data_IF_161883315546
#
_entry.id   IF_161883315546
#
_cell.length_a   1.000
_cell.length_b   1.000
_cell.length_c   1.000
_cell.angle_alpha   90.00
_cell.angle_beta   90.00
_cell.angle_gamma   90.00
#
_symmetry.space_group_name_H-M   'P 1'
#
loop_
_entity.id
_entity.type
_entity.pdbx_description
1 polymer ?
#
# COMPACT_ATOMS: atom_id res chain seq x y z
N UNK A 1 -34.36 34.96 -27.96
CA UNK A 1 -34.18 33.54 -28.30
C UNK A 1 -33.44 32.64 -27.71
N UNK A 2 -33.00 32.14 -26.64
CA UNK A 2 -32.03 31.02 -25.36
C UNK A 2 -31.91 30.41 -26.67
N UNK A 3 -30.53 30.27 -27.03
CA UNK A 3 -30.19 29.09 -27.71
C UNK A 3 -29.89 27.79 -27.29
N UNK A 4 -31.06 27.00 -28.14
CA UNK A 4 -31.06 25.32 -27.43
C UNK A 4 -29.55 24.78 -27.67
N UNK A 5 -29.05 24.32 -26.25
CA UNK A 5 -27.75 23.61 -26.42
C UNK A 5 -27.88 22.52 -27.44
N UNK A 6 -26.52 22.28 -27.95
CA UNK A 6 -26.48 21.51 -28.99
C UNK A 6 -27.32 19.86 -28.65
N UNK A 7 -27.38 19.04 -29.61
CA UNK A 7 -27.88 17.26 -29.22
C UNK A 7 -26.85 17.07 -28.83
N UNK A 8 -25.23 17.59 -29.00
CA UNK A 8 -24.35 16.70 -28.24
C UNK A 8 -23.84 17.08 -26.78
N UNK A 9 -24.44 18.27 -26.50
CA UNK A 9 -24.26 18.89 -25.50
C UNK A 9 -24.60 18.27 -23.75
N UNK A 10 -23.48 17.83 -23.25
CA UNK A 10 -23.52 16.76 -21.93
C UNK A 10 -23.65 17.93 -20.78
N UNK A 11 -24.15 18.20 -20.12
CA UNK A 11 -23.82 18.93 -18.88
C UNK A 11 -22.70 18.42 -17.87
N UNK A 12 -21.79 19.21 -17.95
CA UNK A 12 -20.72 18.92 -16.97
C UNK A 12 -20.80 18.70 -15.64
N UNK A 13 -21.90 18.96 -14.76
CA UNK A 13 -22.41 18.59 -13.54
C UNK A 13 -22.76 17.32 -13.80
N UNK A 14 -24.00 17.35 -14.82
CA UNK A 14 -24.59 15.52 -15.05
C UNK A 14 -23.63 14.35 -15.75
N UNK A 15 -22.01 14.42 -15.81
CA UNK A 15 -21.18 13.73 -16.48
C UNK A 15 -20.46 13.27 -15.20
N UNK A 16 -20.12 13.91 -14.53
CA UNK A 16 -19.58 14.60 -12.95
C UNK A 16 -20.48 13.31 -11.98
N UNK A 17 -21.89 13.66 -12.22
CA UNK A 17 -23.10 12.95 -11.26
C UNK A 17 -23.21 11.71 -11.76
N UNK A 18 -23.32 11.39 -12.70
CA UNK A 18 -22.97 10.18 -13.63
C UNK A 18 -21.58 9.34 -13.18
N UNK A 19 -20.89 9.95 -13.71
CA UNK A 19 -19.53 9.44 -13.09
C UNK A 19 -19.24 8.89 -11.18
N UNK A 20 -19.62 9.84 -10.86
CA UNK A 20 -19.79 9.86 -9.36
C UNK A 20 -20.54 8.43 -8.49
N UNK A 21 -22.04 8.33 -9.50
CA UNK A 21 -23.09 7.82 -9.51
C UNK A 21 -22.03 6.29 -9.86
N UNK A 22 -21.34 5.86 -10.97
CA UNK A 22 -21.03 5.01 -11.58
C UNK A 22 -19.56 4.64 -10.52
N UNK A 23 -19.60 5.23 -9.95
CA UNK A 23 -18.20 5.44 -8.82
C UNK A 23 -19.12 4.77 -7.63
N UNK A 24 -19.92 5.52 -6.87
CA UNK A 24 -20.25 4.91 -6.08
C UNK A 24 -21.70 4.24 -5.96
N UNK A 25 -22.07 3.57 -6.90
CA UNK A 25 -23.44 2.73 -7.02
C UNK A 25 -23.40 1.39 -6.61
N UNK A 26 -23.73 1.43 -5.59
CA UNK A 26 -23.77 -0.17 -4.95
C UNK A 26 -22.64 -0.38 -3.41
N UNK A 27 -22.92 -1.34 -2.76
CA UNK A 27 -22.05 -1.50 -1.73
C UNK A 27 -20.55 -1.54 -1.68
N UNK A 28 -19.71 -1.25 -2.10
CA UNK A 28 -18.51 -1.47 -3.01
C UNK A 28 -17.43 -2.43 -2.25
N UNK A 29 -17.57 -3.17 -1.40
CA UNK A 29 -16.51 -4.31 -0.55
C UNK A 29 -16.07 -5.61 -0.89
N UNK A 30 -17.02 -5.51 -2.06
CA UNK A 30 -17.01 -7.10 -2.08
C UNK A 30 -17.71 -7.09 -3.73
N UNK A 31 -16.88 -6.08 -4.96
CA UNK A 31 -16.86 -6.70 -5.94
C UNK A 31 -15.74 -7.64 -6.24
N UNK A 32 -16.62 -8.90 -7.04
CA UNK A 32 -16.11 -10.02 -7.39
C UNK A 32 -16.21 -9.85 -8.64
N UNK A 33 -17.17 -9.40 -9.37
CA UNK A 33 -17.47 -8.93 -10.91
C UNK A 33 -16.33 -8.85 -11.54
N UNK A 34 -16.67 -9.64 -12.93
CA UNK A 34 -15.47 -9.85 -13.77
C UNK A 34 -15.04 -8.57 -14.68
N UNK A 35 -16.29 -7.35 -14.83
CA UNK A 35 -16.24 -6.06 -15.46
C UNK A 35 -16.00 -5.28 -14.21
N UNK A 36 -15.53 -5.20 -13.39
CA UNK A 36 -15.15 -4.44 -12.00
C UNK A 36 -13.32 -4.41 -12.22
N UNK A 37 -12.79 -3.27 -12.11
CA UNK A 37 -11.32 -2.59 -12.04
C UNK A 37 -11.34 -2.07 -10.92
N UNK A 38 -10.57 -2.42 -9.78
CA UNK A 38 -10.35 -1.57 -8.34
C UNK A 38 -9.51 -0.58 -9.17
N UNK A 39 -9.99 0.71 -8.81
CA UNK A 39 -9.26 1.76 -9.29
C UNK A 39 -8.06 2.19 -8.39
N UNK A 40 -6.88 2.57 -8.81
CA UNK A 40 -5.75 2.62 -8.61
C UNK A 40 -5.29 3.10 -6.58
N UNK A 41 -6.27 3.66 -6.44
CA UNK A 41 -6.48 5.10 -5.12
C UNK A 41 -7.13 4.07 -4.05
N UNK A 42 -8.19 2.86 -4.68
CA UNK A 42 -8.65 2.28 -3.61
C UNK A 42 -7.81 0.57 -3.54
N UNK A 43 -6.97 0.51 -4.09
CA UNK A 43 -6.18 -0.65 -4.04
C UNK A 43 -5.64 -0.72 -2.68
N UNK A 44 -6.12 -2.09 -2.22
CA UNK A 44 -5.21 -2.21 -0.32
C UNK A 44 -3.70 -2.80 -0.69
N UNK A 45 -3.44 -1.71 -0.30
CA UNK A 45 -1.63 -2.46 -0.43
C UNK A 45 -1.10 -2.69 1.54
N UNK A 46 -0.39 -3.78 0.68
CA UNK A 46 0.27 -3.95 2.35
C UNK A 46 0.91 -2.87 3.46
N UNK A 47 1.30 -2.01 3.21
CA UNK A 47 1.76 -0.96 3.54
C UNK A 47 0.46 0.06 4.50
N UNK A 48 -0.77 0.08 4.16
CA UNK A 48 -2.30 0.63 4.59
C UNK A 48 -2.03 -0.58 5.35
N UNK A 49 -2.43 -1.88 5.73
CA UNK A 49 -2.67 -2.88 6.13
C UNK A 49 -2.15 -2.74 7.43
N UNK A 50 -0.66 -2.61 7.37
CA UNK A 50 0.45 -2.12 8.24
C UNK A 50 0.46 -1.17 9.38
N UNK A 51 -0.44 -0.17 8.80
CA UNK A 51 -0.83 1.29 9.21
C UNK A 51 -1.91 0.57 10.06
N UNK A 52 -2.76 0.39 9.77
CA UNK A 52 -4.01 -0.27 10.16
C UNK A 52 -3.72 -1.12 11.44
N UNK A 53 -2.89 -1.85 11.96
CA UNK A 53 -2.64 -2.61 12.68
C UNK A 53 -1.79 -2.15 13.71
N UNK A 54 -1.26 -0.80 12.72
CA UNK A 54 -0.52 -0.25 14.16
C UNK A 54 -1.51 0.76 14.91
N UNK A 55 -1.70 1.43 14.41
CA UNK A 55 -3.34 2.02 15.03
C UNK A 55 -3.87 1.05 15.81
N UNK A 56 -4.12 -0.06 15.51
CA UNK A 56 -4.94 -0.80 16.29
C UNK A 56 -4.43 -1.49 18.08
N UNK A 57 -3.09 -1.84 17.71
CA UNK A 57 -2.55 -1.88 18.85
C UNK A 57 -2.10 -0.94 19.59
N UNK A 58 -2.33 0.90 18.55
CA UNK A 58 -1.74 1.76 20.26
C UNK A 58 -2.79 2.13 20.71
N UNK A 59 -4.29 1.63 20.13
CA UNK A 59 -5.88 1.83 20.51
C UNK A 59 -6.13 0.74 21.81
N UNK A 60 -5.08 -0.39 21.22
CA UNK A 60 -5.38 -1.33 22.49
C UNK A 60 -4.63 -1.12 23.43
N UNK A 61 -3.51 -0.80 23.62
CA UNK A 61 -2.25 -0.07 24.45
C UNK A 61 -3.07 1.14 25.64
N UNK A 62 -3.46 1.85 24.96
CA UNK A 62 -4.64 2.90 25.94
C UNK A 62 -5.41 2.46 26.53
N UNK A 63 -6.12 1.75 25.82
CA UNK A 63 -7.37 1.09 26.39
C UNK A 63 -6.69 0.15 27.50
N UNK A 64 -5.82 -0.53 27.49
CA UNK A 64 -5.28 -1.69 28.73
C UNK A 64 -4.01 -0.35 29.48
N UNK A 65 -3.97 0.85 29.48
CA UNK A 65 -3.42 1.73 30.31
C UNK A 65 -3.96 2.62 30.97
N UNK A 66 -5.29 2.72 30.55
CA UNK A 66 -6.31 3.93 31.07
C UNK A 66 -6.90 2.56 32.29
N UNK A 67 -7.33 1.42 31.94
CA UNK A 67 -7.99 0.42 33.16
C UNK A 67 -7.02 0.15 34.26
N UNK A 68 -5.89 -0.11 33.70
CA UNK A 68 -4.64 -0.40 34.98
C UNK A 68 -4.45 0.82 35.65
N UNK A 69 -4.40 2.35 34.56
CA UNK A 69 -4.62 3.31 35.52
C UNK A 69 -5.78 3.55 36.72
N UNK A 70 -7.17 2.84 36.10
CA UNK A 70 -8.16 2.71 37.06
C UNK A 70 -7.96 1.53 38.15
N UNK A 71 -7.58 1.02 38.07
CA UNK A 71 -7.16 -0.77 39.05
C UNK A 71 -6.07 0.45 40.41
N UNK A 72 -5.09 0.91 39.71
CA UNK A 72 -4.32 1.51 40.74
C UNK A 72 -4.81 2.41 41.16
N UNK A 73 -5.54 3.33 40.83
CA UNK A 73 -6.75 4.31 41.71
C UNK A 73 -7.12 3.79 42.77
N UNK A 74 -8.00 2.28 41.94
CA UNK A 74 -8.93 1.73 43.41
C UNK A 74 -7.67 1.11 44.46
N UNK A 75 -6.94 0.43 44.17
CA UNK A 75 -5.99 0.14 45.04
C UNK A 75 -5.35 1.04 45.68
N UNK A 76 -5.28 2.52 45.43
CA UNK A 76 -4.77 3.40 46.56
C UNK A 76 -5.94 4.37 47.22
N UNK A 77 -7.49 4.11 47.25
CA UNK A 77 -8.34 4.51 47.70
C UNK A 77 -8.22 3.38 48.49
N UNK A 78 -8.69 2.01 48.08
CA UNK A 78 -8.53 0.64 48.91
C UNK A 78 -7.50 1.03 50.59
N UNK A 79 -6.30 1.48 50.06
CA UNK A 79 -5.48 1.67 51.26
C UNK A 79 -5.78 2.42 52.15
N UNK A 80 -6.22 3.89 51.41
CA UNK A 80 -6.18 4.98 52.18
C UNK A 80 -7.94 4.81 53.28
N UNK A 81 -9.01 4.25 52.25
CA UNK A 81 -10.34 3.56 53.03
C UNK A 81 -10.21 2.86 54.77
N UNK A 82 -8.64 1.90 54.24
CA UNK A 82 -8.82 0.60 55.60
C UNK A 82 -8.22 1.75 56.46
N UNK A 83 -6.93 2.46 55.95
CA UNK A 83 -6.35 3.59 57.08
C UNK A 83 -7.58 4.38 57.89
N UNK A 84 -7.94 4.87 57.28
CA UNK A 84 -9.64 5.80 57.65
C UNK A 84 -10.07 5.19 58.49
N UNK A 85 -10.59 3.36 58.19
CA UNK A 85 -11.20 2.70 58.75
C UNK A 85 -10.63 2.72 60.23
N UNK A 86 -9.10 2.58 60.50
CA UNK A 86 -8.27 1.79 61.63
C UNK A 86 -8.31 3.37 62.45
N UNK A 87 -8.50 4.33 62.06
CA UNK A 87 -8.41 5.81 62.89
C UNK A 87 -9.69 5.92 63.29
N UNK A 88 -11.20 5.27 62.59
CA UNK A 88 -12.33 5.94 63.18
C UNK A 88 -12.61 4.43 64.02
N UNK A 89 -12.16 3.29 63.94
CA UNK A 89 -11.52 1.72 65.42
C UNK A 89 -11.40 2.05 66.60
N UNK A 90 -10.15 3.22 66.19
CA UNK A 90 -9.61 3.54 67.59
C UNK A 90 -10.14 4.50 68.16
N UNK A 91 -10.90 5.50 67.52
CA UNK A 91 -12.24 6.77 68.14
C UNK A 91 -13.30 5.88 68.78
N UNK A 92 -13.61 5.02 68.24
CA UNK A 92 -14.89 4.38 68.48
C UNK A 92 -14.54 3.05 69.76
N UNK A 93 -13.27 2.46 69.78
CA UNK A 93 -13.29 1.84 71.24
C UNK A 93 -12.38 2.78 72.29
N UNK A 94 -12.45 4.26 72.17
CA UNK A 94 -11.74 5.27 73.21
C UNK A 94 -13.09 5.51 73.38
N UNK A 95 -14.71 5.61 72.79
CA UNK A 95 -15.90 6.05 73.06
C UNK A 95 -16.59 5.04 73.70
N UNK A 96 -16.03 3.89 73.81
CA UNK A 96 -17.01 2.82 73.77
C UNK A 96 -16.46 2.28 75.45
N UNK A 97 -15.30 2.48 75.60
CA UNK A 97 -14.26 2.29 76.85
C UNK A 97 -15.04 3.46 78.12
N UNK A 98 -15.42 4.55 77.69
CA UNK A 98 -16.56 5.47 78.55
C UNK A 98 -18.11 5.84 78.65
N UNK A 99 -18.40 4.34 77.90
CA UNK A 99 -20.04 3.47 78.46
C UNK A 99 -20.18 2.08 78.93
N UNK A 100 -20.91 2.02 79.22
CA UNK A 100 -21.16 0.86 80.20
C UNK A 100 -21.28 -0.48 79.10
N UNK A 101 -20.80 -1.71 78.95
CA UNK A 101 -20.35 -2.61 78.22
C UNK A 101 -21.56 -3.43 77.74
N UNK A 102 -23.18 -3.27 78.36
CA UNK A 102 -24.47 -2.95 77.90
C UNK A 102 -24.66 -2.46 76.59
N UNK A 103 -24.52 -1.43 76.80
CA UNK A 103 -24.53 0.03 75.38
C UNK A 103 -23.77 -0.42 74.31
N UNK A 104 -22.71 -1.13 74.33
CA UNK A 104 -21.77 -0.94 73.09
C UNK A 104 -22.45 -2.02 71.72
N UNK A 105 -22.67 -1.04 71.07
CA UNK A 105 -22.53 -1.90 69.67
C UNK A 105 -21.47 -2.29 68.57
N UNK A 106 -21.57 -3.24 67.85
CA UNK A 106 -20.67 -3.86 67.71
C UNK A 106 -20.00 -2.75 66.53
N UNK A 107 -18.64 -3.26 66.59
CA UNK A 107 -17.32 -2.48 65.43
C UNK A 107 -17.50 -3.17 64.61
N UNK A 108 -17.67 -2.22 63.10
CA UNK A 108 -17.76 -2.72 61.78
C UNK A 108 -16.72 -3.70 61.43
N UNK A 109 -16.16 -4.60 60.52
CA UNK A 109 -15.11 -5.45 60.46
C UNK A 109 -14.30 -4.48 59.47
N UNK A 110 -13.08 -4.61 60.25
CA UNK A 110 -12.03 -3.86 59.27
C UNK A 110 -11.78 -4.96 57.95
N UNK A 111 -11.71 -4.38 56.81
CA UNK A 111 -10.96 -5.26 55.75
C UNK A 111 -9.47 -5.99 55.91
N UNK A 112 -9.75 -7.54 56.29
CA UNK A 112 -8.73 -8.02 56.64
C UNK A 112 -7.45 -8.04 55.53
N UNK A 113 -6.06 -7.69 55.66
CA UNK A 113 -5.11 -7.82 54.74
C UNK A 113 -4.67 -8.99 54.37
N UNK A 114 -5.66 -9.80 54.03
CA UNK A 114 -4.91 -11.48 53.69
C UNK A 114 -4.10 -11.40 52.68
N UNK A 115 -4.19 -10.78 52.19
CA UNK A 115 -3.47 -10.87 50.37
C UNK A 115 -2.15 -9.96 50.65
N UNK A 116 -1.75 -9.20 51.76
CA UNK A 116 -0.37 -8.61 51.41
C UNK A 116 0.90 -9.75 51.76
N UNK A 117 1.55 -9.73 50.99
CA UNK A 117 3.08 -10.08 50.88
C UNK A 117 4.12 -9.54 51.00
N UNK A 118 4.63 -9.67 52.21
CA UNK A 118 5.88 -8.51 52.56
C UNK A 118 7.23 -9.30 52.02
N UNK A 119 7.92 -8.69 51.58
CA UNK A 119 9.36 -9.35 51.60
C UNK A 119 9.64 -10.61 52.33
N UNK A 120 9.58 -10.82 53.52
CA UNK A 120 9.64 -11.85 54.71
C UNK A 120 8.63 -12.93 54.14
N UNK A 121 7.85 -12.62 53.36
CA UNK A 121 6.51 -13.73 53.21
C UNK A 121 6.50 -14.12 52.11
N UNK A 122 7.16 -13.42 50.96
CA UNK A 122 7.45 -14.11 49.47
C UNK A 122 9.01 -14.92 49.98
N UNK A 123 9.89 -14.67 50.76
CA UNK A 123 11.22 -15.15 51.40
C UNK A 123 10.69 -16.59 51.64
N UNK A 124 9.62 -16.62 52.62
CA UNK A 124 9.54 -17.84 52.98
C UNK A 124 8.77 -18.81 52.35
N UNK A 125 7.70 -18.03 51.55
CA UNK A 125 7.31 -18.82 50.16
C UNK A 125 8.33 -19.37 48.96
N UNK A 126 9.61 -18.73 48.86
CA UNK A 126 10.73 -19.31 47.99
C UNK A 126 11.41 -20.28 48.95
N UNK A 127 11.42 -20.05 50.00
CA UNK A 127 12.35 -21.32 51.56
C UNK A 127 11.53 -22.62 51.04
N UNK A 128 10.02 -22.24 51.09
CA UNK A 128 9.31 -23.47 51.33
C UNK A 128 9.39 -24.82 50.20
N UNK A 129 9.09 -23.50 49.24
CA UNK A 129 9.71 -24.19 47.58
C UNK A 129 10.84 -24.70 47.79
N UNK A 130 11.79 -24.10 47.73
CA UNK A 130 13.29 -25.08 47.68
C UNK A 130 12.97 -25.98 49.02
N UNK A 131 12.62 -26.11 50.02
CA UNK A 131 12.63 -27.32 50.67
C UNK A 131 11.71 -28.33 50.20
N UNK A 132 10.57 -27.75 49.25
CA UNK A 132 9.22 -29.03 49.18
C UNK A 132 10.19 -29.78 47.65
N UNK A 133 11.51 -29.05 47.19
CA UNK A 133 12.30 -29.45 45.79
C UNK A 133 12.97 -30.82 46.75
N UNK A 134 13.83 -29.77 47.74
CA UNK A 134 14.83 -30.58 48.75
C UNK A 134 14.31 -32.55 48.88
N UNK A 135 13.21 -31.78 49.88
CA UNK A 135 12.52 -33.41 50.54
C UNK A 135 11.59 -34.14 49.55
N UNK A 136 11.88 -34.49 48.20
CA UNK A 136 11.36 -34.74 47.04
C UNK A 136 11.98 -36.11 47.04
N UNK A 137 11.67 -37.45 47.44
CA UNK A 137 12.45 -38.57 47.34
C UNK A 137 12.58 -38.29 45.53
N UNK A 138 13.99 -39.11 45.19
CA UNK A 138 14.57 -39.32 43.64
C UNK A 138 13.60 -40.18 43.10
N UNK A 139 12.60 -40.18 42.34
CA UNK A 139 12.23 -40.94 41.36
C UNK A 139 12.55 -40.17 40.16
N UNK A 140 13.44 -41.35 39.45
CA UNK A 140 14.13 -41.70 38.38
C UNK A 140 13.40 -40.73 36.99
N UNK A 141 13.62 -39.96 36.11
CA UNK A 141 13.75 -39.78 34.65
C UNK A 141 11.87 -39.53 34.31
N UNK A 142 12.03 -38.13 33.28
CA UNK A 142 11.24 -37.77 32.54
C UNK A 142 11.27 -36.23 31.59
N UNK A 143 12.61 -35.67 31.77
CA UNK A 143 13.01 -34.06 31.30
C UNK A 143 11.75 -33.14 30.61
N UNK A 144 11.99 -32.22 30.95
CA UNK A 144 11.93 -30.81 30.23
C UNK A 144 12.16 -29.68 31.10
N UNK A 145 13.04 -28.71 30.94
CA UNK A 145 13.23 -27.93 31.46
C UNK A 145 12.53 -26.86 30.85
N UNK A 146 12.11 -25.47 31.44
CA UNK A 146 12.19 -24.36 30.45
C UNK A 146 10.73 -24.19 29.86
N UNK A 147 10.69 -22.88 29.73
CA UNK A 147 9.62 -21.57 29.02
C UNK A 147 8.15 -21.70 29.64
N UNK A 148 7.24 -20.77 30.04
CA UNK A 148 6.02 -20.26 30.48
C UNK A 148 5.18 -19.82 29.36
N UNK A 149 3.73 -20.16 30.01
CA UNK A 149 3.13 -19.94 28.92
C UNK A 149 2.01 -20.58 28.79
N UNK A 150 0.94 -20.38 29.14
CA UNK A 150 -0.78 -20.42 28.66
C UNK A 150 -1.00 -21.71 28.68
N UNK A 151 -3.10 -21.36 28.59
CA UNK A 151 -3.53 -22.73 28.48
C UNK A 151 -3.78 -23.43 29.93
N UNK A 152 -5.26 -23.09 30.46
CA UNK A 152 -6.57 -23.66 29.96
C UNK A 152 -7.42 -24.94 30.27
N UNK A 153 -8.39 -24.60 30.66
CA UNK A 153 -8.90 -25.84 31.23
C UNK A 153 -8.96 -26.17 32.76
N UNK A 154 -9.86 -26.20 33.48
CA UNK A 154 -10.40 -27.17 34.28
C UNK A 154 -12.09 -26.97 34.52
N UNK A 155 -12.50 -27.68 34.72
CA UNK A 155 -14.43 -27.76 34.66
C UNK A 155 -14.92 -27.70 36.05
N UNK A 156 -15.86 -26.93 36.45
CA UNK A 156 -16.30 -26.88 37.71
C UNK A 156 -16.79 -28.19 37.94
N UNK A 157 -16.39 -28.54 39.08
CA UNK A 157 -17.35 -30.01 39.92
C UNK A 157 -17.50 -29.19 41.32
N UNK A 158 -18.70 -28.64 41.44
CA UNK A 158 -19.45 -29.04 43.16
C UNK A 158 -19.07 -30.16 44.10
N UNK A 159 -18.64 -30.13 45.14
CA UNK A 159 -18.83 -30.77 46.06
C UNK A 159 -18.88 -30.21 47.22
N UNK A 160 -20.07 -29.49 48.23
CA UNK A 160 -20.04 -29.81 49.39
C UNK A 160 -20.08 -31.13 49.83
N UNK A 161 -19.46 -30.93 50.95
CA UNK A 161 -19.88 -32.10 52.03
C UNK A 161 -18.91 -31.39 52.93
N UNK A 162 -19.97 -30.75 54.61
CA UNK A 162 -20.04 -30.74 55.90
C UNK A 162 -18.78 -32.33 55.94
N UNK A 163 -18.15 -32.11 57.13
CA UNK A 163 -18.29 -33.08 58.54
C UNK A 163 -17.43 -32.58 59.89
N UNK A 164 -17.74 -32.69 61.31
CA UNK A 164 -17.01 -31.69 62.33
C UNK A 164 -16.00 -32.73 62.46
N UNK A 165 -15.57 -31.97 63.15
CA UNK A 165 -14.90 -32.08 64.91
C UNK A 165 -13.14 -33.23 64.49
N UNK A 166 -12.52 -32.30 64.89
CA UNK A 166 -11.31 -33.17 65.39
C UNK A 166 -10.82 -32.24 66.65
N UNK A 167 -11.05 -32.35 67.76
CA UNK A 167 -9.94 -31.69 69.08
C UNK A 167 -8.72 -32.03 68.93
N UNK A 168 -7.63 -31.62 69.08
CA UNK A 168 -6.66 -32.32 70.04
C UNK A 168 -5.89 -31.28 70.82
N UNK A 169 -5.89 -32.25 71.97
CA UNK A 169 -5.35 -31.39 73.52
C UNK A 169 -3.96 -31.04 73.32
N UNK A 170 -3.24 -30.02 73.70
CA UNK A 170 -2.61 -30.26 74.73
C UNK A 170 -2.41 -29.24 75.65
N UNK A 171 -2.67 -29.76 76.58
CA UNK A 171 -1.91 -29.86 77.97
C UNK A 171 -0.68 -29.02 78.69
N UNK A 172 -1.27 -27.80 78.97
CA UNK A 172 0.13 -27.29 79.63
C UNK A 172 -0.65 -26.45 81.07
N UNK A 173 -0.04 -27.04 82.01
CA UNK A 173 -0.71 -26.65 83.33
C UNK A 173 -0.11 -25.89 83.58
N UNK A 174 -0.86 -24.32 83.68
CA UNK A 174 -0.03 -23.40 84.94
C UNK A 174 -1.64 -22.68 85.50
N UNK A 175 -0.68 -23.28 86.62
CA UNK A 175 -1.77 -22.61 88.19
C UNK A 175 -1.94 -21.43 87.43
N UNK A 176 -3.00 -20.75 87.56
CA UNK A 176 -3.35 -19.41 88.25
C UNK A 176 -4.38 -19.27 89.20
N UNK A 177 -4.16 -19.04 90.40
CA UNK A 177 -4.85 -19.47 91.23
C UNK A 177 -6.03 -17.93 91.20
N UNK A 178 -7.25 -18.49 91.58
CA UNK A 178 -8.60 -17.43 91.86
C UNK A 178 -8.05 -16.01 92.47
N UNK A 179 -7.59 -15.27 92.29
CA UNK A 179 -7.76 -13.90 93.06
C UNK A 179 -9.68 -13.39 93.33
N UNK A 180 -10.28 -13.78 94.43
CA UNK A 180 -11.36 -13.46 94.39
C UNK A 180 -11.44 -12.35 94.94
N UNK A 181 -12.33 -11.49 94.01
CA UNK A 181 -12.57 -10.43 94.42
C UNK A 181 -12.65 -9.44 95.82
N UNK A 182 -11.94 -8.85 96.11
CA UNK A 182 -11.97 -7.21 97.32
C UNK A 182 -12.22 -5.94 96.42
N UNK A 183 -12.57 -5.97 95.96
CA UNK A 183 -13.39 -4.66 95.16
C UNK A 183 -13.52 -3.88 97.04
N UNK A 184 -12.57 -3.04 97.50
CA UNK A 184 -12.88 -2.06 98.68
C UNK A 184 -13.72 -1.24 98.20
N UNK A 185 -14.71 -1.45 98.54
CA UNK A 185 -15.66 -0.49 98.70
C UNK A 185 -15.19 0.92 99.30
N UNK A 186 -14.73 1.52 98.44
CA UNK A 186 -14.36 3.25 99.04
C UNK A 186 -16.19 3.76 98.82
N UNK A 187 -16.56 4.24 99.93
CA UNK A 187 -18.36 4.81 99.89
C UNK A 187 -18.20 5.86 98.67
N UNK A 188 -19.01 5.17 97.60
CA UNK A 188 -19.77 6.35 96.93
C UNK A 188 -20.31 7.51 97.77
N UNK A 189 -19.09 8.59 97.08
CA UNK A 189 -19.95 10.07 97.66
C UNK A 189 -20.94 10.29 96.55
N UNK A 190 -22.32 10.22 97.25
CA UNK A 190 -23.43 10.39 96.36
C UNK A 190 -23.08 11.50 95.76
N UNK A 191 -22.99 11.16 94.29
CA UNK A 191 -22.90 12.17 93.24
C UNK A 191 -24.07 13.11 93.42
N UNK A 192 -23.88 14.49 93.05
CA UNK A 192 -24.88 15.88 93.13
C UNK A 192 -25.49 15.57 92.06
N UNK A 193 -26.90 16.18 92.25
CA UNK A 193 -27.71 16.12 91.64
C UNK A 193 -27.48 16.58 89.88
N UNK A 194 -26.58 17.68 90.14
CA UNK A 194 -25.48 17.97 88.77
C UNK A 194 -24.48 17.18 88.22
N UNK A 195 -24.18 16.07 89.03
CA UNK A 195 -23.08 15.40 88.63
C UNK A 195 -23.81 14.26 87.80
N UNK A 196 -24.89 13.92 88.55
CA UNK A 196 -25.48 12.65 88.00
C UNK A 196 -26.36 13.33 86.61
N UNK A 197 -26.86 14.46 86.49
CA UNK A 197 -27.02 15.14 85.46
C UNK A 197 -26.05 15.23 84.00
N UNK A 198 -24.66 15.33 84.59
CA UNK A 198 -23.54 15.64 83.80
C UNK A 198 -23.21 14.64 83.18
N UNK A 199 -23.20 13.57 84.26
CA UNK A 199 -22.78 11.78 83.28
C UNK A 199 -24.12 11.23 82.41
N UNK A 200 -25.51 11.61 82.78
CA UNK A 200 -26.40 11.14 81.18
C UNK A 200 -26.23 12.13 80.37
N UNK A 201 -25.71 13.35 80.11
CA UNK A 201 -25.39 14.41 78.79
C UNK A 201 -24.46 13.58 78.63
N UNK A 202 -22.98 13.27 78.83
CA UNK A 202 -22.42 12.67 78.26
C UNK A 202 -22.36 11.05 77.99
N UNK A 203 -23.23 10.53 78.46
CA UNK A 203 -23.45 9.27 78.23
C UNK A 203 -24.35 9.57 76.75
N UNK A 204 -25.51 10.06 76.96
CA UNK A 204 -26.10 10.58 75.20
C UNK A 204 -25.44 10.69 74.35
N UNK A 205 -24.34 12.14 74.48
CA UNK A 205 -23.43 12.49 73.94
C UNK A 205 -22.71 10.96 72.90
N UNK A 206 -21.76 10.20 73.90
CA UNK A 206 -20.88 9.09 73.88
C UNK A 206 -22.04 7.80 72.95
N UNK A 207 -22.89 7.96 73.23
CA UNK A 207 -24.13 7.04 72.56
C UNK A 207 -24.51 7.49 70.84
N UNK A 208 -24.30 8.96 70.67
CA UNK A 208 -24.97 9.38 69.18
C UNK A 208 -23.37 9.65 68.67
N UNK A 209 -22.32 9.58 69.80
CA UNK A 209 -20.69 9.57 68.98
C UNK A 209 -20.56 8.22 68.26
N UNK A 210 -20.77 7.19 69.37
CA UNK A 210 -20.40 5.79 68.97
C UNK A 210 -21.43 5.55 67.10
N UNK A 211 -22.87 6.17 67.36
CA UNK A 211 -23.43 5.58 66.23
C UNK A 211 -23.21 6.37 64.97
N UNK A 212 -22.41 7.54 65.21
CA UNK A 212 -21.95 8.40 64.11
C UNK A 212 -20.89 7.84 63.09
N UNK A 213 -19.78 7.03 64.11
CA UNK A 213 -18.64 6.79 63.81
C UNK A 213 -19.19 5.37 63.24
N UNK A 214 -20.12 4.39 63.70
CA UNK A 214 -20.25 2.96 62.77
C UNK A 214 -21.02 3.54 61.61
N UNK A 215 -21.79 4.71 61.85
CA UNK A 215 -22.36 4.88 60.06
C UNK A 215 -21.69 5.45 59.39
N UNK A 216 -20.34 6.57 60.05
CA UNK A 216 -19.13 6.87 58.54
C UNK A 216 -18.22 5.27 58.42
N UNK A 217 -18.01 4.25 59.31
CA UNK A 217 -17.62 3.06 58.93
C UNK A 217 -17.99 2.42 57.54
N UNK A 218 -19.54 2.29 58.01
CA UNK A 218 -20.54 1.35 56.85
C UNK A 218 -20.73 2.56 55.76
N UNK A 219 -20.27 3.69 55.41
CA UNK A 219 -20.73 4.58 54.39
C UNK A 219 -19.08 4.40 53.46
N UNK A 220 -18.30 4.45 55.03
CA UNK A 220 -16.91 3.95 53.51
C UNK A 220 -16.98 2.76 53.03
N UNK A 221 -17.00 1.77 54.04
CA UNK A 221 -17.16 0.67 53.17
C UNK A 221 -18.26 0.34 51.82
N UNK A 222 -19.45 0.98 52.00
CA UNK A 222 -20.43 1.23 50.62
C UNK A 222 -19.91 1.76 49.99
N UNK A 223 -19.28 2.83 49.97
CA UNK A 223 -18.57 3.88 48.38
C UNK A 223 -17.37 3.33 48.15
N UNK A 224 -16.39 2.49 48.63
CA UNK A 224 -15.50 1.29 48.34
C UNK A 224 -16.34 0.69 47.79
N UNK A 225 -17.20 -0.15 47.97
CA UNK A 225 -17.63 -1.15 47.16
C UNK A 225 -18.38 -1.01 45.75
N UNK A 226 -19.19 0.48 45.88
CA UNK A 226 -19.62 1.08 44.76
C UNK A 226 -18.42 1.43 43.89
N UNK A 227 -17.22 1.89 43.77
CA UNK A 227 -16.34 2.28 42.82
C UNK A 227 -15.81 0.84 42.70
N UNK A 228 -15.43 -0.26 43.35
CA UNK A 228 -15.14 -1.34 42.94
C UNK A 228 -15.80 -2.20 41.91
N UNK A 229 -17.37 -2.28 41.62
CA UNK A 229 -18.46 -2.35 41.09
C UNK A 229 -18.21 -1.83 39.92
N UNK A 230 -18.05 -0.67 39.95
CA UNK A 230 -17.77 0.10 38.40
C UNK A 230 -16.47 0.09 37.62
N UNK A 231 -15.59 -0.14 38.11
CA UNK A 231 -14.36 -1.02 37.93
C UNK A 231 -14.58 -2.27 37.49
N UNK A 232 -15.27 -3.14 38.03
CA UNK A 232 -15.40 -4.90 37.84
C UNK A 232 -16.58 -4.29 36.16
N UNK A 233 -17.40 -3.54 36.34
CA UNK A 233 -17.97 -3.55 34.89
C UNK A 233 -17.29 -3.11 34.16
N UNK A 234 -16.67 -2.21 34.27
CA UNK A 234 -15.49 -1.48 33.23
C UNK A 234 -14.80 -2.30 32.85
N UNK A 235 -14.41 -3.38 33.65
CA UNK A 235 -12.77 -4.24 32.95
C UNK A 235 -13.70 -5.12 32.20
N UNK A 236 -15.31 -5.85 32.56
CA UNK A 236 -15.69 -7.16 31.98
C UNK A 236 -16.41 -6.44 30.27
N UNK A 237 -16.41 -4.94 30.70
CA UNK A 237 -16.95 -4.41 29.00
C UNK A 237 -15.72 -4.37 28.01
N UNK A 238 -14.39 -3.67 28.92
CA UNK A 238 -13.03 -4.02 27.93
C UNK A 238 -11.90 -5.07 27.85
N UNK A 239 -12.88 -6.09 28.65
CA UNK A 239 -12.34 -7.43 28.07
C UNK A 239 -13.07 -8.13 26.76
N UNK A 240 -14.27 -7.65 26.60
CA UNK A 240 -15.26 -7.97 25.14
C UNK A 240 -14.61 -7.22 24.02
N UNK A 241 -14.26 -5.73 24.44
CA UNK A 241 -13.83 -5.55 23.12
C UNK A 241 -12.01 -5.57 22.85
N UNK A 242 -11.10 -6.45 24.00
CA UNK A 242 -9.89 -6.63 23.67
C UNK A 242 -10.31 -7.65 23.23
N UNK A 243 -10.98 -9.11 23.09
CA UNK A 243 -11.33 -10.13 22.55
C UNK A 243 -11.35 -9.48 21.02
N UNK A 244 -12.77 -9.15 21.19
CA UNK A 244 -12.83 -8.31 19.33
C UNK A 244 -11.64 -7.62 18.95
N UNK A 245 -10.83 -7.03 19.46
CA UNK A 245 -9.50 -6.32 19.03
C UNK A 245 -8.58 -7.17 18.65
N UNK A 246 -8.08 -8.19 19.45
CA UNK A 246 -7.53 -9.52 19.04
C UNK A 246 -8.29 -10.59 17.92
N UNK A 247 -9.38 -10.71 17.98
CA UNK A 247 -10.09 -11.21 17.03
C UNK A 247 -9.74 -10.00 15.36
N UNK A 248 -9.96 -9.12 15.60
CA UNK A 248 -9.74 -7.92 14.51
C UNK A 248 -8.01 -7.67 14.09
N UNK A 249 -7.32 -7.98 14.87
CA UNK A 249 -5.97 -7.95 14.94
C UNK A 249 -5.36 -9.51 13.85
N UNK A 250 -6.14 -10.65 14.16
CA UNK A 250 -5.53 -11.72 13.42
C UNK A 250 -6.13 -11.40 11.89
N UNK A 251 -7.46 -11.14 11.92
CA UNK A 251 -7.93 -10.80 10.49
C UNK A 251 -6.90 -10.14 9.77
N UNK A 252 -6.17 -8.81 10.07
CA UNK A 252 -5.59 -7.79 9.78
C UNK A 252 -4.28 -8.47 8.83
N UNK A 253 -4.05 -9.24 10.33
CA UNK A 253 -2.43 -10.42 10.07
C UNK A 253 -2.99 -11.34 9.11
N UNK A 254 -3.50 -11.90 8.76
CA UNK A 254 -4.04 -12.89 8.01
C UNK A 254 -3.82 -11.70 6.53
N UNK A 255 -4.67 -11.03 6.20
CA UNK A 255 -5.37 -9.97 4.95
C UNK A 255 -3.32 -9.41 4.72
N UNK A 256 -2.54 -9.29 5.70
CA UNK A 256 -1.26 -8.59 5.37
C UNK A 256 -0.63 -9.96 4.52
N UNK A 257 -0.66 -10.74 5.30
CA UNK A 257 0.47 -11.50 4.48
C UNK A 257 -0.32 -12.00 3.34
N UNK A 258 -1.14 -12.10 3.22
CA UNK A 258 -2.32 -12.51 1.65
C UNK A 258 -1.69 -11.40 0.67
N UNK A 259 -1.68 -9.90 1.44
CA UNK A 259 -1.22 -9.18 0.41
C UNK A 259 0.32 -9.00 0.09
N UNK A 260 1.36 -9.57 0.84
CA UNK A 260 2.77 -9.77 1.21
C UNK A 260 2.93 -10.76 0.17
N UNK A 261 2.20 -11.89 -0.44
CA UNK A 261 2.32 -13.16 -1.26
C UNK A 261 1.75 -12.37 -2.95
N UNK A 262 0.74 -11.31 -2.42
CA UNK A 262 0.16 -10.80 -4.39
C UNK A 262 1.22 -9.55 -4.55
N UNK A 263 1.46 -9.10 -3.75
CA UNK A 263 2.98 -7.97 -4.01
C UNK A 263 3.87 -8.39 -4.90
N UNK A 264 4.90 -9.41 -3.86
CA UNK A 264 5.61 -10.08 -5.01
C UNK A 264 5.43 -10.22 -6.89
N UNK A 265 4.33 -10.77 -6.83
CA UNK A 265 3.86 -11.58 -8.14
C UNK A 265 3.35 -10.28 -9.02
N UNK A 266 2.57 -9.26 -8.34
CA UNK A 266 1.98 -7.79 -8.92
C UNK A 266 3.26 -7.31 -9.37
N UNK A 267 4.21 -7.33 -9.02
CA UNK A 267 5.47 -6.01 -9.20
C UNK A 267 5.66 -6.88 -9.98
N UNK A 268 6.01 -8.15 -10.63
CA UNK A 268 6.62 -9.04 -11.37
C UNK A 268 5.75 -8.52 -12.86
N UNK A 269 4.34 -8.91 -13.04
CA UNK A 269 3.49 -8.27 -13.83
C UNK A 269 3.67 -7.11 -14.32
N UNK A 270 3.62 -5.91 -13.35
CA UNK A 270 4.09 -4.71 -13.35
C UNK A 270 4.79 -3.99 -14.13
N UNK A 271 5.99 -4.56 -13.51
CA UNK A 271 7.09 -4.75 -14.57
C UNK A 271 7.00 -5.33 -15.84
N UNK A 272 6.98 -6.59 -16.77
CA UNK A 272 6.60 -6.76 -17.48
C UNK A 272 5.67 -5.88 -18.59
N UNK A 273 4.55 -5.47 -17.51
CA UNK A 273 3.40 -4.03 -18.63
C UNK A 273 4.57 -3.26 -18.76
N UNK A 274 5.18 -2.87 -17.44
CA UNK A 274 5.99 -1.38 -18.25
C UNK A 274 7.30 -1.47 -19.13
N UNK A 275 7.65 -2.73 -19.09
CA UNK A 275 9.24 -3.12 -20.33
C UNK A 275 8.06 -3.57 -21.44
N UNK A 276 7.06 -3.55 -21.79
CA UNK A 276 6.90 -3.73 -22.90
C UNK A 276 5.98 -2.25 -23.45
N UNK A 277 5.51 -1.23 -21.97
CA UNK A 277 5.45 0.35 -22.91
C UNK A 277 6.50 0.61 -23.07
N UNK A 278 7.96 0.62 -22.55
CA UNK A 278 8.95 1.07 -22.84
C UNK A 278 9.30 0.80 -24.70
N UNK A 279 9.48 -0.91 -24.69
CA UNK A 279 9.82 -1.27 -25.81
C UNK A 279 8.93 -0.62 -27.04
N UNK A 280 7.84 -0.74 -27.02
CA UNK A 280 6.92 0.44 -27.96
C UNK A 280 6.89 1.51 -27.95
N UNK A 281 7.15 2.28 -27.00
CA UNK A 281 7.56 3.77 -26.77
C UNK A 281 9.02 3.91 -27.81
N UNK A 282 10.06 2.95 -27.44
CA UNK A 282 11.19 3.04 -28.33
C UNK A 282 10.78 2.54 -29.91
N UNK A 283 10.18 1.96 -30.02
CA UNK A 283 9.65 1.21 -31.89
C UNK A 283 8.44 2.72 -32.25
N UNK A 284 7.85 2.79 -31.42
CA UNK A 284 7.11 4.25 -31.97
C UNK A 284 8.10 5.53 -32.17
N UNK A 285 8.58 6.06 -31.20
CA UNK A 285 9.78 6.54 -31.86
C UNK A 285 11.08 6.54 -32.99
N UNK A 286 11.20 5.19 -32.93
CA UNK A 286 12.14 4.78 -34.25
C UNK A 286 11.06 5.02 -35.42
N UNK A 287 10.03 4.49 -35.61
CA UNK A 287 8.92 4.31 -36.36
C UNK A 287 8.61 5.79 -37.14
N UNK A 288 8.22 7.15 -36.10
CA UNK A 288 8.15 7.85 -36.52
C UNK A 288 9.39 9.16 -36.69
N UNK A 289 10.69 8.34 -36.59
CA UNK A 289 11.96 8.99 -36.87
C UNK A 289 12.35 8.93 -38.71
N UNK A 290 12.03 7.36 -38.86
CA UNK A 290 11.89 7.03 -40.10
C UNK A 290 10.90 7.47 -40.86
N UNK A 291 9.88 7.38 -40.67
CA UNK A 291 8.79 8.50 -41.27
C UNK A 291 9.49 10.05 -41.51
N UNK A 292 9.42 10.74 -40.38
CA UNK A 292 10.54 12.14 -41.23
C UNK A 292 11.77 11.99 -42.09
N UNK A 293 12.26 11.37 -41.70
CA UNK A 293 14.06 10.50 -42.81
C UNK A 293 12.58 10.37 -44.36
N UNK A 294 11.91 9.66 -44.55
CA UNK A 294 11.05 9.19 -45.41
C UNK A 294 10.91 10.43 -46.52
N UNK A 295 10.32 11.19 -45.30
CA UNK A 295 9.94 12.88 -46.18
C UNK A 295 10.31 13.89 -46.68
N UNK A 296 11.74 13.80 -45.75
CA UNK A 296 13.20 14.70 -46.21
C UNK A 296 13.89 13.81 -47.44
N UNK A 297 13.72 12.84 -47.86
CA UNK A 297 13.82 12.22 -48.39
C UNK A 297 12.79 12.25 -49.90
N UNK A 298 11.66 12.11 -49.77
CA UNK A 298 10.73 12.94 -50.59
C UNK A 298 10.72 14.31 -50.84
N UNK A 299 11.11 14.99 -50.46
CA UNK A 299 11.37 16.26 -50.69
C UNK A 299 12.32 16.85 -51.78
N UNK A 300 13.78 15.74 -51.36
CA UNK A 300 14.83 15.53 -52.87
C UNK A 300 14.73 15.20 -53.37
N UNK A 301 14.05 13.76 -53.56
CA UNK A 301 13.20 13.57 -55.23
C UNK A 301 12.51 14.19 -55.88
N UNK A 302 11.62 15.20 -55.27
CA UNK A 302 11.01 16.32 -55.72
C UNK A 302 11.89 17.32 -56.56
N UNK A 303 12.76 17.52 -55.51
CA UNK A 303 13.33 18.89 -55.60
C UNK A 303 14.58 18.26 -57.01
N UNK A 304 14.69 17.07 -56.69
CA UNK A 304 16.06 16.52 -58.16
C UNK A 304 15.40 16.60 -59.34
N UNK A 305 13.76 16.47 -59.14
CA UNK A 305 12.72 15.88 -60.70
C UNK A 305 12.80 16.97 -60.78
N UNK A 306 12.61 18.45 -60.15
CA UNK A 306 12.57 19.79 -60.79
C UNK A 306 13.89 20.30 -61.23
N UNK A 307 14.78 19.66 -60.90
CA UNK A 307 16.34 20.25 -61.29
C UNK A 307 16.56 19.68 -62.61
N UNK A 308 16.29 18.29 -62.84
CA UNK A 308 15.44 17.36 -64.36
C UNK A 308 15.05 18.43 -65.29
N UNK A 309 14.06 18.65 -64.85
CA UNK A 309 12.84 19.88 -65.61
C UNK A 309 13.82 20.87 -65.84
N UNK A 310 14.29 21.56 -65.14
CA UNK A 310 15.23 23.04 -65.16
C UNK A 310 16.28 22.93 -66.13
N UNK A 311 17.14 21.66 -66.07
CA UNK A 311 17.91 21.35 -67.12
C UNK A 311 17.25 21.06 -68.39
N UNK A 312 16.15 20.20 -68.71
CA UNK A 312 15.61 20.11 -70.15
C UNK A 312 15.11 21.62 -70.55
N UNK A 313 14.37 22.37 -69.23
CA UNK A 313 14.08 23.61 -70.10
C UNK A 313 15.01 24.96 -70.19
N UNK A 314 16.46 24.75 -69.77
CA UNK A 314 17.85 25.55 -70.17
C UNK A 314 18.23 24.87 -71.48
N UNK A 315 18.37 23.69 -71.67
CA UNK A 315 18.60 22.58 -73.27
C UNK A 315 17.38 23.40 -73.97
N UNK A 316 16.16 23.76 -74.23
CA UNK A 316 15.26 24.21 -75.04
C UNK A 316 15.36 25.30 -75.32
N UNK A 317 15.70 26.50 -74.34
CA UNK A 317 16.07 27.51 -74.05
C UNK A 317 17.24 28.28 -75.22
N UNK A 318 18.29 27.30 -74.70
CA UNK A 318 19.48 27.06 -75.60
C UNK A 318 19.51 26.64 -77.04
N UNK A 319 18.50 25.97 -76.98
CA UNK A 319 18.16 25.41 -78.51
C UNK A 319 18.04 26.61 -79.40
N UNK A 320 16.97 27.18 -78.94
CA UNK A 320 15.59 28.97 -79.67
C UNK A 320 15.07 28.02 -80.72
N UNK A 321 14.20 28.64 -81.12
CA UNK A 321 13.13 28.53 -82.54
C UNK A 321 13.97 28.49 -83.65
N UNK A 322 13.92 27.36 -84.48
CA UNK A 322 14.07 27.38 -85.93
C UNK A 322 15.84 26.78 -86.13
N UNK A 323 16.35 25.71 -85.11
CA UNK A 323 17.92 25.72 -85.32
C UNK A 323 17.95 24.42 -86.19
N UNK A 324 18.34 24.44 -86.95
CA UNK A 324 18.94 23.55 -88.66
C UNK A 324 19.62 22.56 -87.52
N UNK A 325 20.13 22.15 -86.36
CA UNK A 325 20.72 21.34 -85.70
C UNK A 325 19.90 20.59 -84.39
N UNK A 326 18.60 21.19 -83.94
CA UNK A 326 17.69 20.86 -83.06
C UNK A 326 17.81 19.88 -82.79
N UNK A 327 17.62 18.56 -83.65
CA UNK A 327 17.72 17.06 -83.64
C UNK A 327 18.64 16.16 -83.58
N UNK A 328 20.04 17.12 -84.04
CA UNK A 328 21.36 16.40 -83.60
C UNK A 328 21.01 16.56 -81.99
N UNK A 329 21.21 18.00 -81.62
CA UNK A 329 21.76 18.22 -80.55
C UNK A 329 20.73 17.92 -79.27
N UNK A 330 19.22 17.68 -79.65
CA UNK A 330 18.54 16.09 -78.82
C UNK A 330 18.88 15.26 -78.60
N UNK A 331 19.57 14.32 -79.59
CA UNK A 331 20.10 13.24 -79.30
C UNK A 331 21.24 13.43 -79.05
N UNK A 332 22.03 14.59 -79.30
CA UNK A 332 23.38 14.31 -77.89
C UNK A 332 22.99 14.50 -76.54
N UNK A 333 22.03 15.52 -76.31
CA UNK A 333 21.80 15.89 -74.69
C UNK A 333 20.24 14.24 -74.49
N UNK A 334 20.04 13.44 -75.04
CA UNK A 334 19.12 12.42 -74.39
C UNK A 334 19.82 11.37 -74.52
N UNK A 335 21.06 11.13 -74.97
CA UNK A 335 22.00 9.59 -75.31
C UNK A 335 22.82 9.82 -74.00
N UNK A 336 22.56 8.40 -73.39
CA UNK A 336 22.97 7.77 -72.39
C UNK A 336 24.37 8.08 -72.47
N UNK A 337 25.44 8.07 -71.57
CA UNK A 337 27.06 7.28 -71.41
C UNK A 337 27.19 6.57 -70.30
N UNK A 338 27.21 5.08 -70.77
CA UNK A 338 27.56 4.13 -69.45
C UNK A 338 28.91 4.86 -68.70
N UNK A 339 28.84 5.59 -67.69
CA UNK A 339 29.72 6.10 -66.89
C UNK A 339 30.12 4.92 -66.32
N UNK A 340 31.81 4.61 -66.12
CA UNK A 340 32.04 3.22 -64.90
C UNK A 340 32.30 4.17 -64.13
N UNK A 341 31.46 3.77 -62.97
CA UNK A 341 31.92 3.55 -61.45
C UNK A 341 32.89 3.86 -61.26
N UNK A 342 33.88 4.48 -61.07
CA UNK A 342 35.32 4.63 -60.54
C UNK A 342 35.45 3.95 -58.74
N UNK A 343 35.64 2.53 -58.74
CA UNK A 343 35.70 1.73 -57.07
C UNK A 343 36.44 2.31 -56.61
N UNK A 344 36.02 3.28 -55.01
CA UNK A 344 37.00 3.69 -54.15
C UNK A 344 36.50 2.00 -53.09
N UNK A 345 37.95 2.07 -52.99
CA UNK A 345 37.92 0.52 -52.55
C UNK A 345 37.80 0.99 -51.00
N UNK A 346 36.90 0.58 -49.98
CA UNK A 346 36.69 0.24 -48.59
C UNK A 346 36.17 -1.30 -48.97
N UNK A 347 37.28 -2.12 -48.03
CA UNK A 347 36.86 -3.44 -47.74
C UNK A 347 36.12 -3.65 -46.64
N UNK A 348 35.22 -4.34 -47.12
CA UNK A 348 35.10 -5.41 -45.92
C UNK A 348 34.27 -6.48 -46.90
N UNK A 349 34.31 -7.68 -46.46
CA UNK A 349 33.49 -8.74 -46.97
C UNK A 349 32.36 -9.18 -46.24
N UNK A 350 31.19 -9.61 -46.47
CA UNK A 350 30.57 -11.25 -46.76
C UNK A 350 29.35 -11.26 -47.86
N UNK A 351 29.10 -12.31 -47.64
CA UNK A 351 27.93 -12.34 -49.25
C UNK A 351 26.57 -12.08 -48.26
N UNK A 352 25.60 -12.37 -48.97
CA UNK A 352 24.43 -12.90 -49.21
C UNK A 352 23.57 -13.23 -50.08
N UNK A 353 23.42 -13.69 -51.22
CA UNK A 353 22.21 -14.31 -51.92
C UNK A 353 21.13 -13.47 -52.37
N UNK A 354 21.16 -12.82 -53.82
CA UNK A 354 19.88 -12.52 -54.40
C UNK A 354 19.00 -13.62 -54.47
N UNK A 355 17.86 -12.59 -54.74
CA UNK A 355 16.59 -13.28 -55.05
C UNK A 355 15.97 -12.06 -55.78
N UNK A 356 16.11 -11.25 -57.05
CA UNK A 356 15.77 -10.54 -58.30
C UNK A 356 14.22 -11.06 -58.67
N UNK A 357 13.32 -10.20 -57.91
CA UNK A 357 11.86 -10.76 -58.45
C UNK A 357 11.37 -9.10 -59.30
N UNK A 358 11.88 -8.95 -60.66
CA UNK A 358 11.60 -7.36 -61.34
C UNK A 358 10.07 -7.15 -61.53
N UNK A 359 9.93 -5.97 -60.89
CA UNK A 359 8.70 -5.88 -60.79
C UNK A 359 8.71 -4.39 -61.49
N UNK A 360 8.77 -4.23 -62.90
CA UNK A 360 8.90 -3.40 -63.97
C UNK A 360 7.25 -2.62 -63.70
N UNK A 361 7.53 -0.98 -63.14
CA UNK A 361 6.63 -0.49 -63.53
C UNK A 361 6.79 0.86 -64.40
N UNK A 362 6.72 0.80 -65.85
CA UNK A 362 6.35 1.22 -66.69
C UNK A 362 6.03 3.03 -66.29
N UNK A 363 6.87 4.27 -66.15
CA UNK A 363 6.65 5.32 -66.22
C UNK A 363 6.55 5.78 -67.84
N UNK A 364 5.37 5.59 -68.10
CA UNK A 364 4.91 6.34 -69.46
C UNK A 364 5.10 7.93 -69.52
N UNK A 365 6.33 8.40 -70.04
CA UNK A 365 6.30 9.78 -70.84
C UNK A 365 6.19 9.59 -72.24
N UNK A 366 5.20 9.02 -72.87
CA UNK A 366 4.69 9.21 -74.34
C UNK A 366 4.93 10.39 -74.76
N UNK A 367 5.84 10.75 -75.38
CA UNK A 367 6.00 12.00 -75.97
C UNK A 367 5.90 11.33 -77.49
N UNK A 368 4.89 10.95 -78.07
CA UNK A 368 4.77 10.88 -79.31
C UNK A 368 5.30 11.56 -80.13
N UNK A 369 6.30 11.23 -80.74
CA UNK A 369 6.62 12.45 -81.79
C UNK A 369 7.47 10.93 -83.17
N UNK A 370 6.58 10.36 -83.91
CA UNK A 370 6.48 9.90 -84.97
C UNK A 370 7.89 10.59 -86.05
N UNK A 371 9.19 10.38 -85.97
CA UNK A 371 9.44 11.16 -87.14
C UNK A 371 10.84 9.93 -87.52
N UNK A 372 10.57 9.44 -88.68
CA UNK A 372 11.43 9.02 -89.85
C UNK A 372 12.85 8.92 -89.57
N UNK A 373 13.34 7.77 -89.78
CA UNK A 373 14.42 6.77 -90.39
C UNK A 373 14.70 7.63 -91.86
N UNK A 374 15.86 8.60 -91.80
CA UNK A 374 16.62 8.88 -93.23
C UNK A 374 18.02 8.46 -92.62
N UNK A 375 18.67 7.64 -93.04
CA UNK A 375 20.48 7.45 -93.34
C UNK A 375 20.43 8.78 -93.89
N UNK A 376 21.63 8.92 -93.40
CA UNK A 376 22.91 9.84 -94.01
C UNK A 376 23.78 10.42 -92.87
N UNK A 377 25.05 10.06 -92.71
CA UNK A 377 26.18 10.21 -92.18
C UNK A 377 26.50 10.00 -90.53
N UNK A 378 27.07 9.02 -90.52
CA UNK A 378 27.95 8.77 -89.43
C UNK A 378 28.90 10.08 -88.54
N UNK A 379 27.94 11.02 -88.29
CA UNK A 379 28.29 11.98 -87.19
C UNK A 379 28.97 11.79 -86.09
N UNK A 380 30.00 11.57 -85.52
CA UNK A 380 30.68 11.52 -84.67
C UNK A 380 29.92 12.46 -83.56
N UNK A 381 28.95 11.88 -82.28
CA UNK A 381 27.92 12.80 -81.44
C UNK A 381 29.18 13.70 -80.57
N UNK A 382 30.57 13.15 -80.92
CA UNK A 382 31.52 13.75 -79.82
C UNK A 382 32.49 15.12 -80.81
N UNK A 383 31.86 15.22 -81.90
CA UNK A 383 32.19 15.96 -82.68
C UNK A 383 31.30 17.20 -83.31
N UNK A 384 31.78 18.13 -83.25
CA UNK A 384 30.98 19.65 -83.24
C UNK A 384 30.32 19.55 -84.81
N UNK A 385 29.62 19.40 -85.40
CA UNK A 385 29.26 19.69 -86.98
C UNK A 385 29.69 21.27 -87.61
N UNK A 386 30.47 21.14 -88.57
CA UNK A 386 31.23 22.13 -89.56
C UNK A 386 30.11 23.66 -89.40
N UNK A 387 29.16 23.68 -89.11
CA UNK A 387 28.21 25.05 -89.22
C UNK A 387 27.93 25.08 -87.65
N UNK A 388 27.73 24.20 -86.62
CA UNK A 388 26.98 24.41 -85.12
C UNK A 388 28.45 25.20 -84.36
N UNK A 389 27.61 26.62 -83.68
CA UNK A 389 28.78 27.04 -82.77
C UNK A 389 29.24 26.27 -81.65
N UNK A 390 30.43 26.53 -81.71
CA UNK A 390 31.22 25.29 -80.67
C UNK A 390 30.98 25.72 -79.29
N UNK A 391 30.58 26.70 -78.47
CA UNK A 391 29.93 27.30 -77.86
C UNK A 391 28.78 26.70 -77.13
N UNK A 392 27.53 26.28 -78.14
CA UNK A 392 26.24 26.00 -77.92
C UNK A 392 26.32 24.22 -78.12
N UNK A 393 27.59 23.53 -78.69
CA UNK A 393 27.74 22.57 -78.51
C UNK A 393 28.53 21.79 -76.91
N UNK A 394 29.20 22.79 -76.51
CA UNK A 394 30.02 22.16 -75.04
C UNK A 394 29.14 22.72 -74.16
N UNK A 395 28.05 23.84 -74.81
CA UNK A 395 26.88 23.97 -73.46
C UNK A 395 26.15 23.11 -73.34
N UNK A 396 25.87 22.52 -74.77
CA UNK A 396 25.23 20.85 -74.59
C UNK A 396 25.23 19.70 -74.01
N UNK A 397 26.78 19.42 -74.11
CA UNK A 397 27.53 18.34 -73.36
C UNK A 397 27.51 18.59 -72.34
N UNK A 398 27.98 20.04 -71.38
CA UNK A 398 27.95 20.18 -70.06
C UNK A 398 26.37 20.31 -69.30
N UNK A 399 25.20 20.95 -70.06
CA UNK A 399 24.15 19.95 -69.60
C UNK A 399 23.08 18.52 -69.39
N UNK A 400 24.15 17.68 -70.75
CA UNK A 400 24.09 16.88 -70.57
C UNK A 400 24.82 15.59 -69.58
N UNK A 401 25.96 16.56 -69.18
CA UNK A 401 26.53 15.88 -67.86
C UNK A 401 25.77 15.95 -66.95
N UNK A 402 25.27 16.94 -66.10
CA UNK A 402 24.44 17.98 -65.32
C UNK A 402 22.72 17.13 -65.35
N UNK A 403 22.77 16.44 -66.26
CA UNK A 403 21.04 15.84 -66.78
C UNK A 403 21.88 14.55 -65.81
N UNK A 404 23.14 13.82 -66.40
CA UNK A 404 22.98 12.27 -66.06
C UNK A 404 23.84 12.51 -64.58
N UNK A 405 24.28 13.46 -63.82
CA UNK A 405 24.40 13.52 -62.28
C UNK A 405 22.94 13.85 -61.61
N UNK A 406 22.10 14.01 -62.27
CA UNK A 406 20.71 14.69 -61.73
C UNK A 406 20.01 13.00 -61.56
N UNK A 407 19.86 12.70 -62.84
CA UNK A 407 19.17 11.43 -62.95
C UNK A 407 19.98 10.07 -62.42
N UNK A 408 21.31 9.73 -62.16
CA UNK A 408 21.88 9.28 -61.33
C UNK A 408 21.53 9.42 -59.54
N UNK A 409 21.60 10.62 -59.01
CA UNK A 409 21.14 10.71 -58.21
C UNK A 409 20.05 10.74 -57.76
N UNK A 410 19.01 10.89 -58.73
CA UNK A 410 17.76 10.63 -58.59
C UNK A 410 17.30 8.72 -58.69
N UNK A 411 17.90 8.11 -59.20
CA UNK A 411 18.07 6.41 -58.81
C UNK A 411 18.43 6.07 -57.71
N UNK A 412 19.38 6.92 -56.96
CA UNK A 412 19.97 6.79 -55.45
C UNK A 412 19.17 7.12 -54.79
N UNK A 413 18.72 8.46 -54.89
CA UNK A 413 17.68 8.52 -53.82
C UNK A 413 16.19 7.74 -53.98
N UNK A 414 16.00 7.55 -54.87
CA UNK A 414 14.33 6.49 -54.81
C UNK A 414 14.91 5.06 -54.26
N UNK A 415 16.08 4.57 -54.24
CA UNK A 415 17.09 3.82 -53.70
C UNK A 415 16.73 3.36 -52.19
N UNK A 416 17.24 4.69 -51.88
CA UNK A 416 17.07 5.01 -50.31
C UNK A 416 15.92 5.13 -49.53
N UNK A 417 14.64 5.92 -50.71
CA UNK A 417 13.55 5.96 -50.52
C UNK A 417 12.80 4.73 -50.36
N UNK A 418 12.79 3.92 -50.88
CA UNK A 418 12.24 2.78 -50.69
C UNK A 418 13.16 1.34 -49.97
N UNK A 419 14.25 1.31 -49.71
CA UNK A 419 14.98 1.19 -48.18
C UNK A 419 14.46 1.68 -46.75
N UNK A 420 14.10 2.77 -47.14
CA UNK A 420 13.58 3.51 -45.75
C UNK A 420 11.82 2.99 -44.97
N UNK A 421 11.05 3.38 -46.71
CA UNK A 421 10.05 3.04 -46.67
C UNK A 421 9.78 1.15 -46.06
N UNK A 422 10.39 0.25 -46.70
CA UNK A 422 10.63 -1.42 -46.38
C UNK A 422 11.08 -0.98 -44.64
N UNK A 423 11.29 -0.38 -44.18
CA UNK A 423 12.07 -0.59 -42.58
C UNK A 423 11.08 0.23 -41.97
N UNK A 424 10.48 1.54 -42.43
CA UNK A 424 9.06 2.10 -41.59
C UNK A 424 7.56 0.82 -41.90
N UNK A 425 7.40 -0.24 -42.95
CA UNK A 425 6.34 -0.61 -42.93
C UNK A 425 7.07 -2.08 -41.56
N UNK A 426 8.06 -2.09 -41.67
CA UNK A 426 8.24 -3.23 -40.90
C UNK A 426 8.32 -2.64 -39.62
N UNK A 427 8.63 -1.77 -38.44
CA UNK A 427 8.61 -1.44 -37.77
C UNK A 427 6.95 -1.08 -37.60
N UNK A 428 6.30 -0.47 -38.15
CA UNK A 428 4.94 -0.23 -37.92
C UNK A 428 4.02 -1.76 -37.76
N UNK A 429 4.44 -2.83 -38.55
CA UNK A 429 4.21 -3.79 -37.73
C UNK A 429 4.08 -4.32 -36.58
N UNK A 430 5.79 -3.83 -36.01
CA UNK A 430 6.47 -4.60 -35.15
C UNK A 430 5.16 -3.66 -33.76
N UNK A 431 5.13 -2.36 -34.17
CA UNK A 431 4.04 -1.66 -33.32
C UNK A 431 2.77 -2.38 -32.93
N UNK A 432 2.12 -2.49 -34.08
CA UNK A 432 1.00 -3.25 -33.69
C UNK A 432 1.02 -4.66 -33.28
N UNK A 433 2.30 -5.58 -32.91
CA UNK A 433 2.55 -6.82 -32.40
C UNK A 433 2.71 -6.46 -31.04
N UNK A 434 3.39 -5.26 -31.14
CA UNK A 434 4.02 -4.98 -29.59
C UNK A 434 2.57 -4.14 -28.26
N UNK A 435 1.89 -3.92 -29.54
CA UNK A 435 0.18 -3.07 -28.84
C UNK A 435 -0.35 -4.59 -28.74
N UNK A 436 -0.47 -5.60 -29.16
CA UNK A 436 -0.94 -6.56 -29.05
C UNK A 436 -0.67 -7.59 -27.92
N UNK A 437 0.68 -7.36 -27.33
CA UNK A 437 1.36 -7.53 -26.37
C UNK A 437 1.41 -6.88 -25.48
N UNK A 438 1.17 -5.93 -25.64
CA UNK A 438 0.89 -4.99 -24.03
C UNK A 438 -0.23 -5.12 -23.88
N UNK A 439 -1.38 -4.95 -24.61
CA UNK A 439 -2.59 -5.34 -24.05
C UNK A 439 -2.78 -7.03 -23.48
N UNK A 440 -2.52 -7.83 -24.19
CA UNK A 440 -2.32 -9.34 -23.18
C UNK A 440 -1.92 -8.93 -21.79
N UNK A 441 -0.59 -8.38 -21.73
CA UNK A 441 0.14 -8.34 -20.48
C UNK A 441 -0.67 -7.65 -19.03
N UNK A 442 -1.52 -6.30 -20.01
CA UNK A 442 -2.45 -5.94 -19.11
C UNK A 442 -3.45 -6.25 -18.45
N UNK A 443 -4.43 -7.18 -19.27
CA UNK A 443 -5.34 -7.98 -18.95
C UNK A 443 -5.21 -8.98 -17.94
N UNK A 444 -3.46 -10.09 -17.92
CA UNK A 444 -3.10 -10.91 -17.02
C UNK A 444 -2.97 -9.83 -15.68
N UNK A 445 -2.46 -8.84 -16.15
CA UNK A 445 -2.16 -7.48 -14.65
C UNK A 445 -3.63 -7.48 -13.87
N UNK A 446 -4.49 -7.15 -14.74
CA UNK A 446 -5.91 -7.10 -14.08
C UNK A 446 -6.65 -8.20 -13.87
N UNK A 447 -6.16 -9.26 -14.02
CA UNK A 447 -7.30 -10.77 -14.22
C UNK A 447 -6.31 -11.06 -12.63
N UNK A 448 -5.25 -10.77 -12.85
CA UNK A 448 -3.80 -10.88 -11.08
C UNK A 448 -4.68 -10.05 -10.10
N UNK A 449 -5.04 -8.62 -10.39
CA UNK A 449 -5.85 -7.99 -9.24
C UNK A 449 -7.13 -8.31 -8.93
N UNK A 450 -7.85 -8.64 -10.18
CA UNK A 450 -9.11 -9.14 -9.92
C UNK A 450 -8.99 -10.57 -8.76
N UNK A 451 -8.55 -11.41 -8.56
CA UNK A 451 -7.70 -12.66 -7.86
C UNK A 451 -7.61 -12.12 -6.54
N UNK A 452 -6.41 -11.27 -6.31
CA UNK A 452 -6.01 -10.57 -5.33
C UNK A 452 -7.62 -9.49 -4.27
N UNK A 453 -8.07 -9.20 -5.16
CA UNK A 453 -9.49 -8.43 -4.50
C UNK A 453 -10.62 -10.11 -4.14
N UNK A 454 -10.59 -10.85 -4.73
CA UNK A 454 -11.58 -12.04 -4.14
C UNK A 454 -11.13 -12.87 -2.97
N UNK A 455 -9.46 -12.95 -2.92
CA UNK A 455 -9.17 -13.53 -2.26
C UNK A 455 -9.47 -12.64 -0.67
N UNK A 456 -9.12 -11.13 -0.80
CA UNK A 456 -9.36 -10.59 0.32
C UNK A 456 -10.67 -10.17 0.84
N UNK A 457 -12.03 -10.63 0.14
CA UNK A 457 -13.05 -10.70 0.03
C UNK A 457 -13.47 -11.79 1.09
N UNK A 458 -12.78 -13.03 0.61
CA UNK A 458 -13.26 -14.48 1.24
C UNK A 458 -12.44 -14.35 2.99
#
# INVERSE_FOLDING_TARGET
YKMKPSEDYEDPADVLSIKNAKENMGDFKLKTAKDYTVPEHLRINAERKRSELTILESMIHEQKSSMNGSILRLRDLKIQTIEKMRSLVLELRLIQEALDPSQHRPIPPTPEKKFQYDTETLRRFQQEQENRVQTRPAVQEGGFGGFGGFGGNQPIAAKQSEILSRASSTSTTRSQRTRSSHRRLVPSAELSDLEREAARREEITHLYLQERLITQMNKLAGDFDAELRIVRHKKMRLDVQMKAADLRHITLFEELLLLKEFEKREDVLQEKVSDRIAELDDVKRRSEDFMEQLETKRKEVMRLQEKEKALHAAFLTALGEGNKFAAFLTRVFKKKIKRVKKKEVHGDEEEDEDSDEDSDEESTYESDDEESESEEGSFDDSVCPDNCSPELFDSVLQLREKRLDAEEALVEEKKTMDNLKKEADALAKKVKILEVSLKTAETELEAFQREKQQKLNE
#
